data_IF_748640322321
#
_entry.id   IF_748640322321
#
_cell.length_a   1.000
_cell.length_b   1.000
_cell.length_c   1.000
_cell.angle_alpha   90.00
_cell.angle_beta   90.00
_cell.angle_gamma   90.00
#
_symmetry.space_group_name_H-M   'P 1'
#
loop_
_entity.id
_entity.type
_entity.pdbx_description
1 polymer ?
#
# COMPACT_ATOMS: atom_id res chain seq x y z
N UNK A 1 30.09 -2.69 -21.02
CA UNK A 1 29.34 -3.55 -21.06
C UNK A 1 29.21 -3.71 -19.52
N UNK A 2 30.66 -3.83 -18.81
CA UNK A 2 30.77 -4.70 -17.55
C UNK A 2 30.24 -3.69 -16.68
N UNK A 3 29.99 -1.65 -16.89
CA UNK A 3 29.53 -0.79 -15.94
C UNK A 3 27.81 -1.08 -16.27
N UNK A 4 27.09 -1.87 -17.51
CA UNK A 4 25.61 -1.76 -17.30
C UNK A 4 25.63 -3.01 -17.10
N UNK A 5 26.39 -4.16 -16.48
CA UNK A 5 26.36 -5.44 -16.04
C UNK A 5 26.01 -4.84 -14.59
N UNK A 6 26.89 -4.60 -13.84
CA UNK A 6 27.02 -4.42 -12.67
C UNK A 6 25.56 -3.19 -12.36
N UNK A 7 25.07 -2.55 -13.06
CA UNK A 7 23.81 -1.60 -12.81
C UNK A 7 22.61 -2.58 -12.56
N UNK A 8 22.69 -3.34 -13.94
CA UNK A 8 21.38 -3.86 -13.93
C UNK A 8 21.67 -5.09 -12.42
N UNK A 9 22.85 -5.87 -12.47
CA UNK A 9 22.96 -6.30 -10.85
C UNK A 9 22.97 -5.84 -9.55
N UNK A 10 23.31 -4.25 -9.71
CA UNK A 10 23.03 -3.63 -8.35
C UNK A 10 21.47 -3.46 -8.13
N UNK A 11 20.55 -2.88 -9.69
CA UNK A 11 19.36 -2.37 -9.51
C UNK A 11 18.29 -3.79 -9.46
N UNK A 12 18.91 -4.81 -9.75
CA UNK A 12 17.82 -5.98 -8.97
C UNK A 12 18.52 -6.86 -7.93
N UNK A 13 19.15 -6.37 -7.53
CA UNK A 13 20.10 -6.79 -5.90
C UNK A 13 18.85 -5.97 -5.22
N UNK A 14 18.89 -4.65 -5.28
CA UNK A 14 18.07 -3.60 -4.66
C UNK A 14 16.62 -3.79 -4.82
N UNK A 15 16.08 -4.05 -5.65
CA UNK A 15 15.07 -4.23 -6.17
C UNK A 15 14.02 -5.29 -5.23
N UNK A 16 14.98 -6.55 -5.22
CA UNK A 16 14.39 -7.78 -4.24
C UNK A 16 14.75 -7.46 -2.65
N UNK A 17 15.18 -6.97 -2.54
CA UNK A 17 15.72 -6.13 -1.06
C UNK A 17 15.43 -5.09 -0.26
N UNK A 18 14.19 -4.65 0.06
CA UNK A 18 13.73 -3.30 0.33
C UNK A 18 14.14 -3.25 1.61
N UNK A 19 14.31 -2.05 1.94
CA UNK A 19 15.05 -1.41 3.46
C UNK A 19 13.79 -0.66 3.90
N UNK A 20 13.93 -1.39 4.94
CA UNK A 20 12.97 -0.57 6.19
C UNK A 20 13.31 0.95 6.72
N UNK A 21 12.73 1.98 6.50
CA UNK A 21 12.34 3.35 7.24
C UNK A 21 11.62 3.43 8.11
N UNK A 22 12.09 4.08 9.15
CA UNK A 22 11.14 3.66 10.32
C UNK A 22 10.93 5.61 10.29
N UNK A 23 9.86 6.46 10.20
CA UNK A 23 9.40 7.78 10.70
C UNK A 23 8.55 7.94 11.65
N UNK A 24 8.96 8.66 12.72
CA UNK A 24 8.08 8.68 13.63
C UNK A 24 6.92 10.18 13.81
N UNK A 25 6.04 9.96 13.94
CA UNK A 25 5.02 10.88 14.08
C UNK A 25 4.44 11.50 15.58
N UNK A 26 4.54 12.31 15.34
CA UNK A 26 3.64 13.14 17.02
C UNK A 26 2.56 14.11 16.42
N UNK A 27 1.42 13.59 17.20
CA UNK A 27 0.32 14.11 17.04
C UNK A 27 -0.72 14.68 18.35
N UNK A 28 -1.00 15.66 18.11
CA UNK A 28 -2.04 16.02 20.04
C UNK A 28 -3.32 16.21 19.61
N UNK A 29 -3.63 15.32 18.60
CA UNK A 29 -5.00 14.34 18.97
C UNK A 29 -5.11 13.49 19.72
N UNK A 30 -6.35 13.30 20.47
CA UNK A 30 -6.51 11.91 21.68
C UNK A 30 -6.63 10.48 20.77
N UNK A 31 -5.52 10.23 21.34
CA UNK A 31 -5.15 8.66 20.50
C UNK A 31 -5.16 8.06 22.20
N UNK A 32 -5.39 7.09 22.69
CA UNK A 32 -5.79 6.06 23.58
C UNK A 32 -4.45 5.28 23.64
N UNK A 33 -3.27 5.26 22.82
CA UNK A 33 -2.07 4.61 22.71
C UNK A 33 -1.17 4.90 21.53
N UNK A 34 0.08 4.72 21.95
CA UNK A 34 0.95 4.51 20.87
C UNK A 34 0.78 3.39 19.49
N UNK A 35 0.75 3.43 18.73
CA UNK A 35 1.05 2.41 17.56
C UNK A 35 1.74 2.55 16.20
N UNK A 36 2.04 1.53 15.56
CA UNK A 36 3.15 0.93 14.07
C UNK A 36 2.18 1.35 13.10
N UNK A 37 2.26 1.75 12.06
CA UNK A 37 2.24 1.29 11.00
C UNK A 37 2.96 0.79 9.84
N UNK A 38 2.86 -0.11 9.29
CA UNK A 38 3.82 -1.02 7.99
C UNK A 38 3.04 -0.65 7.23
N UNK A 39 4.12 0.43 6.10
CA UNK A 39 3.01 0.80 4.81
C UNK A 39 4.20 0.09 3.51
N UNK A 40 3.57 -0.17 2.40
CA UNK A 40 4.41 -0.64 1.39
C UNK A 40 3.61 -0.23 0.13
N UNK A 41 4.29 0.04 -0.91
CA UNK A 41 3.62 0.51 -1.95
C UNK A 41 4.60 -0.05 -3.53
N UNK A 42 3.94 0.39 -4.37
CA UNK A 42 4.37 -0.32 -5.73
C UNK A 42 5.32 -1.50 -5.63
N UNK A 43 4.62 -2.16 -5.67
CA UNK A 43 5.05 -3.88 -4.98
C UNK A 43 5.52 -4.43 -6.26
N UNK A 44 4.28 -4.41 -7.18
CA UNK A 44 4.93 -5.00 -8.58
C UNK A 44 4.61 -6.54 -8.66
N UNK A 45 4.19 -6.80 -8.56
CA UNK A 45 4.40 -8.11 -8.64
C UNK A 45 4.21 -8.92 -10.27
N UNK A 46 4.89 -9.51 -10.64
CA UNK A 46 4.82 -10.32 -12.16
C UNK A 46 6.22 -11.27 -12.57
N UNK A 47 6.76 -11.03 -13.41
CA UNK A 47 7.62 -11.97 -14.04
C UNK A 47 8.90 -12.05 -13.45
N UNK A 48 9.62 -10.60 -12.93
CA UNK A 48 10.82 -10.51 -12.16
C UNK A 48 10.39 -10.65 -10.49
N UNK A 49 8.97 -10.07 -9.82
CA UNK A 49 9.07 -9.69 -8.16
C UNK A 49 7.66 -11.25 -8.37
N UNK A 50 7.73 -12.43 -7.92
CA UNK A 50 6.69 -13.59 -7.99
C UNK A 50 6.31 -13.70 -6.21
N UNK A 51 5.85 -14.88 -6.53
CA UNK A 51 5.42 -15.14 -4.89
C UNK A 51 6.29 -15.46 -3.97
N UNK A 52 7.76 -15.74 -4.55
CA UNK A 52 8.63 -16.06 -3.54
C UNK A 52 8.80 -14.59 -2.83
N UNK A 53 9.14 -13.56 -3.55
CA UNK A 53 9.09 -12.22 -3.17
C UNK A 53 8.04 -11.57 -2.69
N UNK A 54 6.65 -11.87 -2.98
CA UNK A 54 5.32 -11.57 -1.86
C UNK A 54 5.68 -12.07 -0.57
N UNK A 55 6.54 -13.44 -0.55
CA UNK A 55 6.35 -14.28 0.59
C UNK A 55 7.74 -13.46 2.26
N UNK A 56 8.49 -13.00 1.17
CA UNK A 56 9.57 -12.67 2.46
C UNK A 56 9.08 -11.16 2.57
N UNK A 57 8.39 -10.53 1.55
CA UNK A 57 7.98 -8.66 1.75
C UNK A 57 6.90 -8.95 2.63
N UNK A 58 6.11 -10.26 3.15
CA UNK A 58 5.36 -10.72 4.39
C UNK A 58 5.47 -11.04 5.41
N UNK A 59 6.75 -11.65 5.64
CA UNK A 59 7.76 -11.64 6.57
C UNK A 59 8.68 -10.94 6.99
N UNK A 60 8.79 -10.08 6.21
CA UNK A 60 9.37 -8.55 6.70
C UNK A 60 8.64 -7.51 7.22
N UNK A 61 7.26 -7.92 6.70
CA UNK A 61 6.40 -6.37 7.75
C UNK A 61 6.04 -7.55 8.70
N UNK A 62 6.28 -8.37 8.62
CA UNK A 62 5.20 -9.08 10.29
C UNK A 62 6.20 -9.16 11.21
N UNK A 63 7.56 -8.96 10.73
CA UNK A 63 8.50 -8.85 11.96
C UNK A 63 8.72 -7.34 12.49
N UNK A 64 8.06 -6.54 11.88
CA UNK A 64 8.11 -5.31 12.32
C UNK A 64 6.60 -5.46 13.50
N UNK A 65 5.99 -6.28 13.59
CA UNK A 65 5.07 -6.52 14.60
C UNK A 65 3.79 -4.95 15.00
N UNK A 66 3.63 -4.88 13.70
CA UNK A 66 2.78 -3.41 13.25
C UNK A 66 1.53 -3.71 14.10
N UNK A 67 0.78 -2.91 14.40
CA UNK A 67 -0.44 -2.85 14.66
C UNK A 67 -1.27 -2.67 13.66
N UNK A 68 -1.30 -2.03 12.45
CA UNK A 68 -1.93 -1.75 10.93
C UNK A 68 -0.39 -2.22 9.77
N UNK A 69 -1.45 -2.62 8.81
CA UNK A 69 -0.55 -2.63 7.42
C UNK A 69 -1.46 -2.12 6.30
N UNK A 70 -0.44 -1.74 5.65
CA UNK A 70 -1.34 -0.31 4.56
C UNK A 70 -0.59 -1.14 2.92
N UNK A 71 -1.22 -1.37 1.88
CA UNK A 71 -0.50 -1.95 0.88
C UNK A 71 -1.34 -0.82 0.14
N UNK A 72 -0.17 0.46 -0.53
CA UNK A 72 -0.60 1.58 -1.06
C UNK A 72 -0.73 1.93 -2.82
N UNK A 73 -1.32 0.52 -3.10
CA UNK A 73 -1.63 0.43 -4.78
C UNK A 73 -0.61 -0.39 -4.95
N UNK A 74 -0.53 -0.55 -6.61
CA UNK A 74 0.16 -0.87 -7.53
C UNK A 74 0.96 -2.37 -7.37
N UNK A 75 -0.08 -3.08 -6.59
CA UNK A 75 0.60 -4.14 -6.05
C UNK A 75 0.92 -5.21 -7.13
N UNK A 76 -0.08 -5.17 -8.48
CA UNK A 76 0.51 -5.95 -9.77
C UNK A 76 1.18 -4.90 -10.74
N UNK A 77 2.17 -5.33 -11.54
CA UNK A 77 2.68 -4.35 -11.70
C UNK A 77 3.27 -4.51 -13.56
N UNK A 78 2.60 -5.70 -13.67
CA UNK A 78 2.21 -6.49 -15.20
C UNK A 78 0.86 -7.07 -15.87
N UNK A 79 0.96 -8.09 -16.17
CA UNK A 79 0.18 -8.94 -16.78
C UNK A 79 -0.57 -9.83 -15.03
N UNK A 80 -1.83 -9.69 -15.22
CA UNK A 80 -2.73 -10.42 -13.96
C UNK A 80 -2.28 -12.25 -14.35
N UNK A 81 -2.26 -12.50 -15.53
CA UNK A 81 -2.42 -14.23 -15.99
C UNK A 81 -1.19 -14.41 -15.82
N UNK A 82 0.19 -13.55 -15.49
CA UNK A 82 1.69 -14.60 -15.19
C UNK A 82 1.13 -14.59 -13.69
N UNK A 83 0.95 -13.44 -13.18
CA UNK A 83 0.26 -13.14 -11.32
C UNK A 83 -0.11 -14.59 -10.89
N UNK A 84 -1.28 -14.98 -11.67
CA UNK A 84 -2.38 -15.76 -11.32
C UNK A 84 -1.70 -17.39 -11.25
N UNK A 85 -0.70 -17.30 -12.69
CA UNK A 85 -0.19 -18.69 -12.96
C UNK A 85 1.13 -19.12 -11.72
N UNK A 86 2.16 -18.52 -11.55
CA UNK A 86 2.63 -18.14 -10.29
C UNK A 86 2.15 -18.31 -9.26
N UNK A 87 0.67 -17.59 -8.84
CA UNK A 87 0.05 -17.75 -7.53
C UNK A 87 0.40 -16.67 -6.38
N UNK A 88 1.32 -15.51 -7.03
CA UNK A 88 1.63 -14.27 -6.13
C UNK A 88 1.38 -14.08 -5.42
N UNK A 89 -0.01 -14.10 -5.29
CA UNK A 89 -0.71 -14.02 -4.37
C UNK A 89 -0.49 -14.43 -3.10
N UNK A 90 -0.39 -15.88 -3.17
CA UNK A 90 -0.38 -17.01 -2.40
C UNK A 90 0.90 -16.42 -1.20
N UNK A 91 1.79 -15.51 -1.68
CA UNK A 91 2.72 -14.70 -0.85
C UNK A 91 2.35 -13.91 0.22
N UNK A 92 1.31 -13.29 0.23
CA UNK A 92 0.43 -13.07 1.08
C UNK A 92 -0.40 -13.51 1.96
N UNK A 93 -0.54 -14.97 2.01
CA UNK A 93 -1.68 -15.57 2.90
C UNK A 93 -0.81 -15.57 4.10
N UNK A 94 -0.99 -15.15 5.04
CA UNK A 94 -1.13 -15.32 6.60
C UNK A 94 -0.73 -13.93 6.93
N UNK A 95 -0.78 -13.02 5.70
CA UNK A 95 -0.72 -11.09 6.32
C UNK A 95 -1.54 -10.67 7.16
N UNK A 96 -1.09 -10.35 8.66
CA UNK A 96 -1.92 -9.68 9.43
C UNK A 96 -1.56 -8.69 10.09
N UNK A 97 -2.21 -7.98 10.83
CA UNK A 97 -2.08 -7.09 12.11
C UNK A 97 -3.19 -6.97 12.76
N UNK A 98 -3.18 -6.39 14.68
CA UNK A 98 -4.22 -6.69 14.91
C UNK A 98 -5.28 -5.70 14.45
N UNK A 99 -5.11 -4.22 13.97
CA UNK A 99 -6.02 -3.44 13.31
C UNK A 99 -6.55 -4.00 11.55
N UNK A 100 -6.06 -4.23 11.30
CA UNK A 100 -6.03 -5.24 10.18
C UNK A 100 -5.09 -5.05 8.83
N UNK A 101 -5.10 -5.05 7.53
CA UNK A 101 -4.52 -5.12 6.63
C UNK A 101 -5.54 -4.57 5.43
N UNK A 102 -4.89 -3.52 4.85
CA UNK A 102 -5.67 -2.79 4.25
C UNK A 102 -5.34 -2.06 2.52
N UNK A 103 -5.75 -2.15 1.07
CA UNK A 103 -5.08 -1.60 0.20
C UNK A 103 -5.97 -1.20 -0.78
N UNK A 104 -5.12 0.30 -1.20
CA UNK A 104 -5.69 0.88 -2.71
C UNK A 104 -5.39 0.01 -3.51
N UNK A 105 -5.64 0.91 -4.65
CA UNK A 105 -5.47 0.02 -6.18
C UNK A 105 -4.94 1.37 -6.13
N UNK A 106 -3.68 0.80 -7.41
CA UNK A 106 -2.92 2.16 -8.08
C UNK A 106 -3.25 2.28 -9.62
N UNK A 107 -3.08 2.78 -10.66
CA UNK A 107 -2.86 3.08 -11.78
C UNK A 107 -2.98 1.26 -12.48
N UNK A 108 -1.65 0.67 -12.03
CA UNK A 108 -1.84 -0.43 -12.81
C UNK A 108 -3.13 -1.67 -13.06
N UNK A 109 -3.50 -1.30 -11.55
CA UNK A 109 -5.05 -1.95 -11.75
C UNK A 109 -5.63 -1.97 -12.96
N UNK A 110 -5.65 -0.67 -13.42
CA UNK A 110 -6.76 -0.10 -14.11
C UNK A 110 -6.56 -0.96 -15.37
N UNK A 111 -5.02 -0.88 -15.87
CA UNK A 111 -4.92 -0.75 -16.86
C UNK A 111 -5.17 -1.74 -17.93
N UNK A 112 -4.70 -3.22 -17.09
CA UNK A 112 -5.51 -4.24 -17.32
C UNK A 112 -7.10 -5.09 -16.94
N UNK A 113 -7.87 -4.31 -16.86
CA UNK A 113 -9.44 -4.55 -16.49
C UNK A 113 -9.58 -5.77 -15.96
N UNK A 114 -8.60 -5.51 -14.57
CA UNK A 114 -8.66 -6.87 -13.46
C UNK A 114 -8.77 -6.07 -12.35
N UNK A 115 -9.01 -5.52 -11.88
CA UNK A 115 -9.29 -4.77 -10.65
C UNK A 115 -10.27 -5.78 -9.68
N UNK A 116 -11.15 -6.39 -10.30
CA UNK A 116 -12.17 -7.00 -9.50
C UNK A 116 -11.78 -8.42 -9.19
N UNK A 117 -11.08 -8.49 -10.61
CA UNK A 117 -10.13 -10.36 -10.14
C UNK A 117 -8.31 -10.16 -9.08
N UNK A 118 -8.23 -8.70 -9.15
CA UNK A 118 -7.56 -8.05 -8.08
C UNK A 118 -7.70 -7.95 -6.75
N UNK A 119 -8.52 -7.94 -6.83
CA UNK A 119 -9.70 -7.43 -5.48
C UNK A 119 -9.94 -8.52 -4.70
N UNK A 120 -10.43 -9.61 -5.24
CA UNK A 120 -10.81 -10.79 -5.04
C UNK A 120 -9.27 -11.78 -4.61
N UNK A 121 -8.50 -11.30 -5.12
CA UNK A 121 -7.35 -12.19 -4.64
C UNK A 121 -6.84 -12.12 -2.88
N UNK A 122 -6.69 -10.38 -3.10
CA UNK A 122 -6.04 -9.81 -2.06
C UNK A 122 -6.91 -10.30 -0.68
N UNK A 123 -8.35 -10.35 -0.90
CA UNK A 123 -9.33 -10.24 -0.47
C UNK A 123 -9.17 -11.93 0.19
N UNK A 124 -8.98 -12.85 -0.62
CA UNK A 124 -8.89 -14.56 -0.07
C UNK A 124 -7.52 -14.46 0.64
N UNK A 125 -6.45 -13.55 0.50
CA UNK A 125 -5.07 -13.75 1.58
C UNK A 125 -5.52 -12.80 2.33
N UNK A 126 -6.80 -12.56 2.94
CA UNK A 126 -7.29 -11.34 4.08
C UNK A 126 -6.70 -9.85 3.86
N UNK A 127 -6.89 -9.70 2.93
CA UNK A 127 -6.44 -8.01 2.62
C UNK A 127 -7.70 -7.35 2.32
N UNK A 128 -8.60 -6.38 2.80
CA UNK A 128 -9.36 -5.54 2.96
C UNK A 128 -8.68 -4.33 1.84
N UNK A 129 -9.49 -4.70 0.53
CA UNK A 129 -9.76 -3.38 -0.77
C UNK A 129 -10.70 -2.27 -0.42
N UNK A 130 -9.69 -0.91 0.09
CA UNK A 130 -10.42 0.48 -0.08
C UNK A 130 -10.68 0.86 -1.37
N UNK A 131 -12.33 1.48 -1.44
CA UNK A 131 -12.12 2.00 -2.60
C UNK A 131 -12.91 3.02 -2.38
N UNK A 132 -13.02 4.21 -1.40
CA UNK A 132 -13.18 4.84 -1.32
C UNK A 132 -14.31 4.59 0.40
N UNK A 133 -14.06 5.83 1.37
CA UNK A 133 -15.24 5.61 2.25
C UNK A 133 -14.23 5.50 3.07
N UNK A 134 -14.64 5.41 4.80
CA UNK A 134 -13.94 5.42 5.82
C UNK A 134 -14.15 3.81 6.80
N UNK A 135 -12.85 3.95 7.51
CA UNK A 135 -12.91 2.68 8.20
C UNK A 135 -12.41 3.03 9.99
N UNK A 136 -13.24 3.02 10.67
CA UNK A 136 -12.82 3.24 12.41
C UNK A 136 -12.27 2.24 12.84
N UNK A 137 -10.43 1.88 13.19
CA UNK A 137 -9.66 1.39 13.62
C UNK A 137 -10.09 1.26 14.95
N UNK A 138 -9.05 0.89 16.01
CA UNK A 138 -8.87 0.95 17.71
C UNK A 138 -8.27 2.24 17.65
N UNK A 139 -8.13 2.69 18.78
CA UNK A 139 -7.53 3.84 19.99
C UNK A 139 -7.77 5.09 19.06
N UNK A 140 -8.92 5.00 18.22
CA UNK A 140 -9.31 6.94 18.41
C UNK A 140 -8.64 7.05 16.94
N UNK A 141 -8.16 6.22 16.08
CA UNK A 141 -8.12 5.92 14.84
C UNK A 141 -9.14 5.19 13.49
N UNK A 142 -8.68 6.58 12.55
CA UNK A 142 -9.67 6.01 11.64
C UNK A 142 -8.76 5.98 9.84
N UNK A 143 -9.26 5.08 9.30
CA UNK A 143 -8.12 5.05 7.62
C UNK A 143 -9.81 5.66 6.54
N UNK A 144 -8.93 6.37 5.86
CA UNK A 144 -9.80 6.52 4.89
C UNK A 144 -8.61 5.97 3.66
N UNK A 145 -9.51 5.34 2.27
CA UNK A 145 -8.46 4.39 1.24
C UNK A 145 -9.78 4.99 0.38
N UNK A 146 -8.95 5.81 -0.38
CA UNK A 146 -9.30 6.43 -1.91
C UNK A 146 -9.34 5.30 -3.13
N UNK A 147 -10.27 5.87 -3.67
CA UNK A 147 -10.16 5.21 -5.25
C UNK A 147 -9.48 5.61 -5.87
N UNK A 148 -8.81 5.26 -6.72
CA UNK A 148 -7.73 5.59 -7.58
C UNK A 148 -8.73 7.12 -8.42
N UNK A 149 -7.69 8.02 -9.38
CA UNK A 149 -8.43 9.07 -9.37
C UNK A 149 -8.78 8.52 -10.73
N UNK A 150 -8.68 8.40 -11.87
CA UNK A 150 -8.50 7.68 -12.73
C UNK A 150 -10.13 6.88 -12.59
N UNK A 151 -10.09 6.16 -12.39
CA UNK A 151 -11.75 5.36 -11.80
C UNK A 151 -12.47 6.32 -11.32
N UNK A 152 -12.29 7.39 -10.44
CA UNK A 152 -13.15 8.15 -9.66
C UNK A 152 -12.52 9.83 -9.58
N UNK A 153 -12.50 10.63 -10.55
CA UNK A 153 -11.82 11.60 -10.48
C UNK A 153 -12.90 12.81 -9.61
N UNK A 154 -13.95 12.97 -9.51
CA UNK A 154 -14.73 13.54 -8.82
C UNK A 154 -15.40 12.88 -7.58
N UNK A 155 -14.77 11.71 -7.39
CA UNK A 155 -15.21 11.17 -5.97
C UNK A 155 -15.08 12.23 -4.73
N UNK A 156 -15.75 12.25 -3.44
CA UNK A 156 -15.71 13.62 -2.45
C UNK A 156 -14.93 12.82 -1.74
N UNK A 157 -13.75 13.60 -1.09
CA UNK A 157 -13.19 13.58 -0.05
C UNK A 157 -13.90 13.35 1.16
N UNK A 158 -13.44 12.56 1.99
CA UNK A 158 -14.29 12.27 3.13
C UNK A 158 -13.35 13.25 4.18
N UNK A 159 -14.72 14.04 4.77
CA UNK A 159 -13.99 14.70 6.54
C UNK A 159 -13.33 13.77 7.35
N UNK A 160 -12.32 14.44 7.57
CA UNK A 160 -11.83 13.52 8.98
C UNK A 160 -12.96 14.07 10.05
N UNK A 161 -12.70 12.74 10.95
CA UNK A 161 -13.54 13.47 12.53
C UNK A 161 -12.52 14.14 13.39
N UNK A 162 -13.38 14.99 13.77
CA UNK A 162 -12.24 16.25 15.00
C UNK A 162 -11.55 15.39 15.95
N UNK A 163 -12.47 14.73 16.30
CA UNK A 163 -11.67 13.86 17.77
C UNK A 163 -10.72 12.26 17.58
N UNK A 164 -10.71 12.02 15.69
CA UNK A 164 -10.21 11.19 15.63
C UNK A 164 -8.60 11.18 14.76
N UNK A 165 -7.64 10.53 15.14
CA UNK A 165 -6.77 10.41 13.80
C UNK A 165 -6.53 9.71 12.99
N UNK A 166 -6.59 10.55 11.69
CA UNK A 166 -7.18 10.51 10.57
C UNK A 166 -6.33 10.12 9.79
N UNK A 167 -6.16 8.68 9.04
CA UNK A 167 -4.84 8.27 8.40
C UNK A 167 -5.78 8.50 6.81
N UNK A 168 -5.09 8.98 5.20
CA UNK A 168 -5.44 9.07 3.92
C UNK A 168 -4.89 8.03 3.39
N UNK A 169 -4.78 7.20 3.03
CA UNK A 169 -4.39 6.26 1.99
C UNK A 169 -4.95 6.08 0.40
N UNK A 170 -4.18 7.03 -0.52
CA UNK A 170 -4.17 6.90 -2.05
C UNK A 170 -3.09 6.77 -2.68
N UNK A 171 -3.10 5.84 -4.06
CA UNK A 171 -1.60 5.36 -4.91
C UNK A 171 -1.40 6.66 -5.44
N UNK A 172 -1.74 7.24 -6.31
CA UNK A 172 -1.40 8.43 -6.52
C UNK A 172 -1.34 9.99 -5.76
N UNK A 173 -0.36 10.89 -5.35
CA UNK A 173 -0.13 11.88 -4.39
C UNK A 173 -1.25 13.06 -5.22
N UNK A 174 -2.24 13.10 -4.71
CA UNK A 174 -3.21 13.93 -6.24
C UNK A 174 -3.63 15.07 -5.60
N UNK A 175 -4.15 14.15 -4.64
CA UNK A 175 -5.05 14.95 -3.60
C UNK A 175 -4.84 15.43 -2.16
N UNK A 176 -3.00 15.30 -1.92
CA UNK A 176 -2.76 16.16 -0.75
C UNK A 176 -2.75 16.89 0.14
N UNK A 177 -3.60 18.32 -0.85
CA UNK A 177 -3.94 19.55 -0.49
C UNK A 177 -5.36 19.47 -0.12
N UNK A 178 -6.63 18.84 -0.76
CA UNK A 178 -7.45 18.09 -0.20
C UNK A 178 -7.50 17.41 0.80
N UNK A 179 -6.44 16.63 0.89
CA UNK A 179 -6.46 15.73 2.28
C UNK A 179 -5.99 16.78 3.54
N UNK A 180 -5.41 17.44 3.73
CA UNK A 180 -4.85 18.49 4.63
C UNK A 180 -6.30 19.76 4.43
N UNK A 181 -6.36 20.01 3.88
CA UNK A 181 -7.59 20.94 3.90
C UNK A 181 -9.25 20.31 4.28
N UNK A 182 -8.99 19.24 3.88
CA UNK A 182 -10.16 18.23 4.77
C UNK A 182 -10.13 17.45 6.65
N UNK A 183 -8.61 17.74 6.86
CA UNK A 183 -8.37 17.58 8.19
C UNK A 183 -7.44 16.38 8.53
N UNK A 184 -6.62 15.28 7.20
CA UNK A 184 -6.34 14.05 7.34
C UNK A 184 -5.14 14.52 8.21
N UNK A 185 -4.59 13.36 9.14
CA UNK A 185 -3.25 14.17 10.00
C UNK A 185 -1.80 13.19 9.05
N UNK A 186 -2.48 12.30 8.74
CA UNK A 186 -1.41 11.37 7.53
C UNK A 186 -1.82 10.99 6.51
N UNK A 187 -0.57 11.10 5.36
CA UNK A 187 -1.43 11.02 4.29
C UNK A 187 -0.42 9.86 3.50
N UNK A 188 -0.82 8.71 3.03
CA UNK A 188 -0.01 7.97 2.29
C UNK A 188 0.13 7.97 1.39
N UNK A 189 0.80 7.68 0.25
CA UNK A 189 0.97 7.24 -1.24
C UNK A 189 2.12 6.88 -1.48
N UNK A 190 1.96 6.11 -2.97
CA UNK A 190 2.81 5.29 -3.65
C UNK A 190 3.22 6.70 -4.72
N UNK A 191 3.53 5.29 -6.16
CA UNK A 191 3.43 5.75 -7.68
C UNK A 191 4.79 6.49 -7.81
N UNK A 192 5.65 7.68 -7.03
CA UNK A 192 6.50 8.19 -7.71
C UNK A 192 7.62 7.32 -7.47
N UNK A 193 8.01 5.84 -6.54
CA UNK A 193 9.06 5.15 -6.66
C UNK A 193 9.98 5.54 -5.73
N UNK A 194 9.59 6.72 -5.07
CA UNK A 194 10.66 7.80 -4.61
C UNK A 194 11.97 8.31 -4.74
N UNK A 195 11.77 8.44 -6.38
CA UNK A 195 12.49 9.30 -7.20
C UNK A 195 13.52 8.11 -7.70
N UNK A 196 13.19 6.74 -8.08
CA UNK A 196 13.67 5.88 -8.57
C UNK A 196 14.98 6.10 -9.48
N UNK A 197 15.12 7.07 -10.29
CA UNK A 197 15.92 7.45 -11.35
C UNK A 197 16.16 9.06 -10.96
N UNK A 198 16.27 9.47 -10.00
CA UNK A 198 17.48 10.21 -9.10
C UNK A 198 18.27 9.71 -8.55
#
# INVERSE_FOLDING_TARGET
LLGLALLLAVGSWRARHPVVRVVEVETAKPIEREFSVAFASDIHLGAVLGRAFAAELRRDMMKLRPDLILLGGDIIGGTLSYVLRDRSFKGFEGLKAPWGVYAVFGNHATYGLNLHKEQRRLQRSGVRCLRGGTVHLAAGVSLVGLEDYRIAPHAEFPQAEPDAFTIAMEHEPLRIEQASSHGMDLYFAGHTHAGQFW
#
